data_IF_571193394062
#
_entry.id   IF_571193394062
#
_cell.length_a   1.000
_cell.length_b   1.000
_cell.length_c   1.000
_cell.angle_alpha   90.00
_cell.angle_beta   90.00
_cell.angle_gamma   90.00
#
_symmetry.space_group_name_H-M   'P 1'
#
loop_
_entity.id
_entity.type
_entity.pdbx_description
1 polymer ?
#
# COMPACT_ATOMS: atom_id res chain seq x y z
N UNK A 1 25.01 18.80 -0.69
CA UNK A 1 24.60 18.15 -2.21
C UNK A 1 25.05 16.78 -2.16
N UNK A 2 24.47 15.57 -2.24
CA UNK A 2 24.53 14.00 -3.01
C UNK A 2 25.01 14.70 -4.63
N UNK A 3 26.27 14.22 -4.70
CA UNK A 3 26.48 14.38 -6.29
C UNK A 3 27.36 13.30 -6.91
N UNK A 4 25.72 12.63 -7.14
CA UNK A 4 25.94 11.41 -7.97
C UNK A 4 26.27 11.33 -9.46
N UNK A 5 26.47 10.24 -10.58
CA UNK A 5 26.36 10.86 -11.95
C UNK A 5 25.64 11.23 -12.31
N UNK A 6 25.72 12.12 -12.92
CA UNK A 6 24.53 13.34 -13.29
C UNK A 6 23.43 12.36 -14.35
N UNK A 7 23.95 11.20 -14.97
CA UNK A 7 23.19 11.43 -16.19
C UNK A 7 21.93 10.49 -16.08
N UNK A 8 21.57 10.15 -14.62
CA UNK A 8 20.65 9.03 -14.65
C UNK A 8 19.56 9.48 -13.30
N UNK A 9 19.46 10.92 -13.03
CA UNK A 9 19.18 11.76 -12.21
C UNK A 9 18.66 12.80 -12.19
N UNK A 10 17.58 13.13 -11.96
CA UNK A 10 17.09 15.00 -11.62
C UNK A 10 16.69 15.49 -10.62
N UNK A 11 16.49 16.68 -10.26
CA UNK A 11 16.34 17.27 -8.95
C UNK A 11 14.87 17.85 -9.52
N UNK A 12 13.92 17.46 -8.73
CA UNK A 12 12.23 17.92 -8.85
C UNK A 12 12.55 19.03 -7.69
N UNK A 13 12.43 20.40 -7.88
CA UNK A 13 12.24 21.53 -7.56
C UNK A 13 11.47 21.66 -6.26
N UNK A 14 10.10 20.95 -6.10
CA UNK A 14 8.62 20.43 -6.02
C UNK A 14 8.57 20.34 -4.75
N UNK A 15 8.92 19.23 -4.97
CA UNK A 15 9.48 18.04 -3.98
C UNK A 15 10.80 18.19 -3.29
N UNK A 16 11.53 18.86 -3.48
CA UNK A 16 13.13 18.57 -3.11
C UNK A 16 13.42 17.40 -3.18
N UNK A 17 13.41 16.72 -4.07
CA UNK A 17 14.35 14.87 -4.23
C UNK A 17 15.01 15.48 -5.61
N UNK A 18 16.43 14.43 -5.19
CA UNK A 18 16.70 14.11 -6.74
C UNK A 18 16.34 12.39 -7.06
N UNK A 19 15.48 12.26 -8.04
CA UNK A 19 14.90 11.16 -8.28
C UNK A 19 15.30 10.94 -9.58
N UNK A 20 15.17 9.84 -9.93
CA UNK A 20 15.76 8.97 -11.56
C UNK A 20 14.83 9.48 -12.23
N UNK A 21 15.49 9.74 -13.32
CA UNK A 21 15.44 10.49 -14.68
C UNK A 21 14.03 9.66 -15.24
N UNK A 22 13.45 8.48 -15.27
CA UNK A 22 12.21 7.68 -15.92
C UNK A 22 11.11 7.75 -14.97
N UNK A 23 11.51 8.89 -13.73
CA UNK A 23 10.15 9.37 -12.89
C UNK A 23 10.01 10.89 -13.27
N UNK A 24 10.61 11.19 -14.59
CA UNK A 24 10.59 13.00 -14.52
C UNK A 24 8.93 12.87 -15.28
N UNK A 25 8.32 13.39 -14.56
CA UNK A 25 6.75 13.81 -14.94
C UNK A 25 5.84 12.74 -14.26
N UNK A 26 6.00 11.97 -13.99
CA UNK A 26 5.42 10.12 -13.37
C UNK A 26 5.43 10.33 -11.81
N UNK A 27 6.05 10.70 -11.24
CA UNK A 27 6.17 10.76 -9.87
C UNK A 27 5.15 11.72 -9.27
N UNK A 28 4.83 11.00 -8.23
CA UNK A 28 3.44 11.86 -7.23
C UNK A 28 3.98 12.91 -6.57
N UNK A 29 4.12 13.78 -6.57
CA UNK A 29 5.47 15.06 -6.61
C UNK A 29 4.62 15.52 -5.30
N UNK A 30 5.17 15.66 -3.89
CA UNK A 30 4.28 16.30 -2.80
C UNK A 30 5.56 17.13 -2.07
N UNK A 31 4.79 18.55 -1.91
CA UNK A 31 5.40 19.24 -1.56
C UNK A 31 6.62 19.10 -0.32
N UNK A 32 7.73 19.37 -0.91
CA UNK A 32 8.63 19.26 0.79
C UNK A 32 8.97 18.22 1.49
N UNK A 33 8.82 17.01 0.80
CA UNK A 33 8.30 15.74 1.31
C UNK A 33 9.45 14.89 2.23
N UNK A 34 10.38 15.77 1.38
CA UNK A 34 11.58 15.43 1.92
C UNK A 34 12.06 15.43 3.35
N UNK A 35 11.35 16.99 4.23
CA UNK A 35 11.70 17.48 5.20
C UNK A 35 10.85 16.73 6.83
N UNK A 36 10.35 15.52 6.17
CA UNK A 36 9.79 14.66 7.13
C UNK A 36 10.73 13.73 7.77
N UNK A 37 10.25 13.71 9.18
CA UNK A 37 10.91 12.12 9.92
C UNK A 37 10.56 10.62 8.99
N UNK A 38 11.61 9.91 8.48
CA UNK A 38 11.25 8.88 8.71
C UNK A 38 10.33 7.85 9.25
N UNK A 39 8.90 7.37 10.01
CA UNK A 39 7.86 6.92 10.27
C UNK A 39 8.69 5.32 11.41
N UNK A 40 9.95 4.91 10.51
CA UNK A 40 10.29 3.96 11.17
C UNK A 40 11.70 4.26 12.22
N UNK A 41 12.43 4.98 12.14
CA UNK A 41 13.43 5.18 13.11
C UNK A 41 13.31 6.84 13.39
N UNK A 42 12.33 7.59 13.19
CA UNK A 42 12.37 9.14 13.79
C UNK A 42 13.19 10.19 13.23
N UNK A 43 14.29 9.83 12.50
CA UNK A 43 15.46 10.23 11.76
C UNK A 43 14.79 11.02 10.72
N UNK A 44 15.61 12.26 10.74
CA UNK A 44 15.54 13.40 9.57
C UNK A 44 15.58 12.50 7.98
N UNK A 45 14.66 12.98 6.99
CA UNK A 45 15.23 11.94 5.70
C UNK A 45 15.98 13.32 5.11
N UNK A 46 15.73 14.11 4.93
CA UNK A 46 16.40 15.38 4.19
C UNK A 46 18.32 15.13 4.23
N UNK A 47 18.22 15.59 5.79
CA UNK A 47 19.83 15.74 6.11
C UNK A 47 20.76 13.99 6.35
N UNK A 48 19.85 13.09 6.41
CA UNK A 48 20.42 11.97 6.87
C UNK A 48 21.27 11.44 5.37
N UNK A 49 22.68 10.91 5.63
CA UNK A 49 23.45 10.22 5.04
C UNK A 49 23.13 8.72 4.02
N UNK A 50 21.80 8.13 4.64
CA UNK A 50 20.77 7.27 3.67
C UNK A 50 20.02 7.40 3.14
N UNK A 51 20.37 7.44 1.75
CA UNK A 51 18.98 7.54 0.56
C UNK A 51 17.86 7.07 1.05
N UNK A 52 16.71 8.47 0.80
CA UNK A 52 15.33 7.78 0.62
C UNK A 52 14.76 7.11 -0.12
N UNK A 53 13.75 6.08 0.10
CA UNK A 53 12.93 5.26 -0.85
C UNK A 53 11.37 5.47 -1.09
N UNK A 54 11.51 5.94 -1.94
CA UNK A 54 9.90 6.51 -2.49
C UNK A 54 8.69 5.33 -2.56
N UNK A 55 7.87 5.33 -1.89
CA UNK A 55 7.21 3.76 -1.92
C UNK A 55 5.91 4.52 -3.32
N UNK A 56 5.28 3.73 -3.45
CA UNK A 56 4.11 3.80 -4.25
C UNK A 56 3.24 4.37 -4.26
N UNK A 57 2.84 4.65 -2.97
CA UNK A 57 1.77 5.43 -2.51
C UNK A 57 2.76 7.32 -2.53
N UNK A 58 3.65 7.04 -2.56
CA UNK A 58 4.47 8.57 -3.05
C UNK A 58 5.14 8.96 -1.26
N UNK A 59 4.70 8.51 0.08
CA UNK A 59 5.56 8.43 1.28
C UNK A 59 6.95 7.94 1.16
N UNK A 60 7.73 8.45 2.08
CA UNK A 60 9.41 8.52 1.93
C UNK A 60 9.78 7.61 2.75
N UNK A 61 10.61 6.68 3.14
CA UNK A 61 11.03 5.95 3.96
C UNK A 61 13.05 6.34 3.65
N UNK A 62 13.32 5.77 4.84
CA UNK A 62 15.13 5.40 4.54
C UNK A 62 14.86 4.40 3.85
N UNK A 63 16.57 4.02 2.70
CA UNK A 63 16.40 2.58 2.07
C UNK A 63 16.50 1.56 3.15
N UNK A 64 17.37 1.88 4.61
CA UNK A 64 18.27 0.78 5.06
C UNK A 64 16.79 0.42 5.98
N UNK A 65 15.53 1.28 6.29
CA UNK A 65 14.28 1.07 6.83
C UNK A 65 13.03 0.46 6.00
N UNK A 66 13.43 0.73 4.57
CA UNK A 66 12.29 0.12 3.37
C UNK A 66 12.95 -1.36 3.45
N UNK A 67 14.26 -1.68 3.29
CA UNK A 67 14.78 -2.88 3.21
C UNK A 67 14.41 -3.66 4.42
N UNK A 68 14.36 -3.07 5.40
CA UNK A 68 14.07 -3.75 6.99
C UNK A 68 12.35 -4.26 6.50
N UNK A 69 11.70 -3.44 6.61
CA UNK A 69 10.45 -3.78 6.51
C UNK A 69 9.89 -4.69 5.76
N UNK A 70 10.66 -4.74 4.46
CA UNK A 70 10.15 -5.84 3.53
C UNK A 70 10.92 -6.70 3.64
N UNK A 71 12.00 -6.91 4.17
CA UNK A 71 12.28 -8.45 5.05
C UNK A 71 11.78 -8.69 6.26
N UNK A 72 10.83 -8.36 6.94
CA UNK A 72 10.03 -8.68 8.17
C UNK A 72 8.62 -9.49 7.53
N UNK A 73 8.79 -8.66 5.80
CA UNK A 73 6.93 -9.40 5.49
C UNK A 73 6.14 -8.39 5.58
N UNK A 74 6.71 -6.90 6.02
CA UNK A 74 5.56 -6.26 5.51
C UNK A 74 5.31 -5.30 4.30
N UNK A 75 4.00 -5.59 3.71
CA UNK A 75 4.57 -4.90 1.94
C UNK A 75 3.44 -3.88 2.58
N UNK A 76 2.63 -3.10 3.32
CA UNK A 76 1.89 -1.94 3.70
C UNK A 76 2.80 -0.62 3.83
N UNK A 77 2.72 0.05 3.12
CA UNK A 77 3.31 1.63 3.59
C UNK A 77 2.60 2.00 5.44
N UNK A 78 3.93 2.33 6.51
CA UNK A 78 3.10 2.23 7.46
C UNK A 78 2.31 3.72 7.90
N UNK A 79 2.73 4.76 6.48
CA UNK A 79 1.95 5.80 6.98
C UNK A 79 0.30 5.51 6.75
N UNK A 80 -0.23 5.39 5.98
CA UNK A 80 -1.40 4.99 5.13
C UNK A 80 -1.99 3.58 4.49
N UNK A 81 -1.21 2.66 5.15
CA UNK A 81 -1.20 1.28 4.67
C UNK A 81 -1.89 1.24 3.73
N UNK A 82 -1.60 2.03 2.15
CA UNK A 82 -1.36 1.20 1.29
C UNK A 82 -0.63 0.20 0.65
N UNK A 83 -0.50 -0.90 -0.46
CA UNK A 83 0.54 -1.83 -0.40
C UNK A 83 1.82 -0.92 -1.14
N UNK A 84 2.63 -1.28 -0.49
CA UNK A 84 4.14 -0.59 -1.19
C UNK A 84 4.82 -1.26 -2.21
N UNK A 85 4.28 -2.73 -2.37
CA UNK A 85 4.79 -3.32 -3.42
C UNK A 85 3.90 -3.98 -4.42
N UNK A 86 4.03 -4.14 -5.49
CA UNK A 86 3.46 -4.99 -6.41
C UNK A 86 3.21 -6.20 -5.94
N UNK A 87 1.63 -6.31 -5.41
CA UNK A 87 0.74 -7.66 -4.59
C UNK A 87 0.38 -8.63 -5.07
N UNK A 88 -0.15 -8.54 -6.62
CA UNK A 88 -0.98 -8.70 -7.77
C UNK A 88 -0.90 -10.56 -7.88
N UNK A 89 0.81 -10.88 -8.31
CA UNK A 89 0.70 -12.10 -7.62
C UNK A 89 0.21 -12.88 -6.43
N UNK A 90 0.24 -12.05 -5.39
CA UNK A 90 -0.15 -12.72 -3.78
C UNK A 90 -1.62 -12.93 -3.54
N UNK A 91 -2.31 -11.48 -4.62
CA UNK A 91 -3.75 -11.84 -4.56
C UNK A 91 -4.41 -12.79 -5.68
N UNK A 92 -3.33 -13.37 -6.40
CA UNK A 92 -3.88 -14.10 -7.27
C UNK A 92 -3.80 -15.58 -6.32
N UNK A 93 -2.80 -15.75 -5.54
CA UNK A 93 -2.84 -16.92 -4.58
C UNK A 93 -3.81 -16.99 -3.96
N UNK A 94 -4.59 -15.74 -3.30
CA UNK A 94 -5.16 -15.38 -2.46
C UNK A 94 -6.79 -16.07 -2.93
N UNK A 95 -6.81 -15.76 -4.32
CA UNK A 95 -8.00 -15.95 -4.99
C UNK A 95 -8.39 -17.71 -4.95
N UNK A 96 -7.25 -18.12 -5.14
CA UNK A 96 -6.90 -20.01 -5.49
C UNK A 96 -7.24 -20.08 -3.63
N UNK A 97 -7.09 -19.77 -3.01
CA UNK A 97 -7.04 -20.80 -1.62
C UNK A 97 -8.88 -20.28 -1.37
N UNK A 98 -8.74 -19.28 -1.76
CA UNK A 98 -10.38 -19.22 -1.31
C UNK A 98 -11.26 -20.02 -2.32
N UNK A 99 -11.12 -19.98 -3.38
CA UNK A 99 -11.92 -20.65 -4.31
C UNK A 99 -11.96 -22.41 -3.52
N UNK A 100 -11.08 -22.91 -3.05
CA UNK A 100 -10.71 -24.01 -2.77
C UNK A 100 -10.77 -24.50 -1.08
N UNK A 101 -11.52 -23.31 -0.45
CA UNK A 101 -11.79 -22.75 1.15
C UNK A 101 -13.49 -22.94 0.73
N UNK A 102 -14.11 -23.66 1.34
CA UNK A 102 -15.52 -23.54 1.76
C UNK A 102 -15.60 -22.87 3.04
N UNK A 103 -16.59 -21.95 2.99
CA UNK A 103 -16.54 -21.14 4.03
C UNK A 103 -17.93 -22.04 5.08
N UNK A 104 -17.76 -22.29 5.89
CA UNK A 104 -19.33 -22.80 6.94
C UNK A 104 -20.46 -22.11 6.90
N UNK A 105 -21.61 -23.47 7.02
CA UNK A 105 -23.17 -22.50 6.40
C UNK A 105 -23.24 -21.75 7.14
N UNK A 106 -23.18 -21.15 8.02
CA UNK A 106 -23.35 -19.72 9.19
C UNK A 106 -22.89 -18.67 8.69
N UNK A 107 -21.94 -18.72 8.02
CA UNK A 107 -21.09 -17.14 6.98
C UNK A 107 -21.50 -17.45 5.78
N UNK A 108 -22.08 -18.41 5.45
CA UNK A 108 -21.97 -18.36 3.71
C UNK A 108 -23.54 -17.82 2.97
N UNK A 109 -22.94 -17.01 2.35
CA UNK A 109 -23.99 -15.52 1.45
C UNK A 109 -23.93 -14.62 2.80
N UNK A 110 -22.90 -14.50 3.87
CA UNK A 110 -22.91 -13.21 4.28
C UNK A 110 -21.65 -12.12 3.59
N UNK A 111 -22.05 -10.92 3.47
CA UNK A 111 -21.69 -9.53 3.09
C UNK A 111 -21.10 -8.47 4.05
N UNK A 112 -20.15 -8.36 3.66
CA UNK A 112 -19.21 -7.09 4.62
C UNK A 112 -19.06 -5.94 4.08
N UNK A 113 -19.23 -4.45 4.37
CA UNK A 113 -19.12 -3.97 3.93
C UNK A 113 -17.10 -3.67 4.58
N UNK A 114 -16.64 -2.96 3.31
CA UNK A 114 -15.45 -2.65 3.33
C UNK A 114 -14.84 -1.65 2.90
N UNK A 115 -13.88 -1.14 3.20
CA UNK A 115 -12.38 0.05 2.80
C UNK A 115 -11.33 -0.71 2.00
N UNK A 116 -10.82 -0.38 1.16
CA UNK A 116 -9.81 -0.66 0.64
C UNK A 116 -8.36 0.09 0.35
N UNK A 117 -7.55 -0.22 1.18
CA UNK A 117 -6.69 0.63 1.77
C UNK A 117 -5.70 0.95 -0.07
N UNK A 118 -6.04 0.08 -0.76
CA UNK A 118 -5.46 0.94 -2.14
C UNK A 118 -6.09 1.52 -3.04
N UNK A 119 -7.09 1.46 -3.30
CA UNK A 119 -7.84 1.85 -3.87
C UNK A 119 -8.90 3.15 -3.14
N UNK A 120 -8.94 3.11 -2.07
CA UNK A 120 -9.70 4.06 -1.13
C UNK A 120 -11.68 3.80 -1.26
N UNK A 121 -12.00 2.90 -2.52
CA UNK A 121 -13.03 2.05 -2.80
C UNK A 121 -13.64 1.87 -0.94
N UNK A 122 -14.60 2.39 -0.67
CA UNK A 122 -15.96 2.10 0.39
C UNK A 122 -16.90 0.99 -0.70
N UNK A 123 -16.94 -0.22 -0.05
CA UNK A 123 -17.94 -1.07 -0.82
C UNK A 123 -18.19 -2.20 -0.62
N UNK A 124 -18.95 -3.52 -0.97
CA UNK A 124 -19.63 -4.68 0.12
C UNK A 124 -18.62 -5.70 -0.65
N UNK A 125 -18.34 -6.48 -0.06
CA UNK A 125 -17.52 -7.98 -0.62
C UNK A 125 -18.31 -9.37 0.31
N UNK A 126 -18.55 -10.53 -0.43
CA UNK A 126 -18.09 -11.85 0.57
C UNK A 126 -17.61 -11.97 1.44
N UNK A 127 -18.09 -12.15 2.76
CA UNK A 127 -17.58 -12.49 3.89
C UNK A 127 -16.39 -13.84 3.45
N UNK A 128 -15.35 -14.10 3.63
CA UNK A 128 -14.45 -14.78 3.71
C UNK A 128 -13.03 -15.05 4.94
N UNK A 129 -12.67 -16.03 5.45
CA UNK A 129 -12.34 -15.86 6.50
C UNK A 129 -10.62 -15.29 6.33
N UNK A 130 -10.09 -16.22 4.80
CA UNK A 130 -8.73 -15.61 4.33
C UNK A 130 -8.54 -14.33 3.84
N UNK A 131 -9.98 -13.54 3.92
CA UNK A 131 -9.50 -12.35 2.81
C UNK A 131 -11.09 -11.34 2.13
N UNK A 132 -11.19 -10.33 2.20
CA UNK A 132 -11.96 -9.56 1.87
C UNK A 132 -11.66 -8.76 0.40
N UNK A 133 -12.44 -9.28 -0.54
CA UNK A 133 -11.39 -8.91 -2.29
C UNK A 133 -12.28 -7.94 -2.49
N UNK A 134 -11.49 -6.49 -2.66
CA UNK A 134 -11.89 -5.27 -3.40
C UNK A 134 -12.58 -5.44 -4.72
N UNK A 135 -13.97 -5.32 -4.98
CA UNK A 135 -14.42 -5.08 -5.89
C UNK A 135 -14.08 -4.22 -7.19
N UNK A 136 -13.58 -2.95 -6.81
CA UNK A 136 -12.85 -1.78 -7.70
C UNK A 136 -11.15 -2.09 -8.36
N UNK A 137 -10.74 -3.03 -7.49
CA UNK A 137 -9.24 -2.94 -7.68
C UNK A 137 -8.56 -4.63 -8.04
N UNK A 138 -9.39 -4.96 -6.71
CA UNK A 138 -9.05 -6.67 -7.31
C UNK A 138 -8.13 -6.96 -5.64
N UNK A 139 -7.64 -5.94 -4.65
CA UNK A 139 -6.85 -5.69 -3.96
C UNK A 139 -7.49 -6.79 -2.49
N UNK A 140 -7.08 -7.41 -1.98
CA UNK A 140 -6.92 -7.76 -0.09
C UNK A 140 -6.65 -7.04 1.00
N UNK A 141 -6.13 -6.08 0.45
CA UNK A 141 -5.49 -5.11 1.24
C UNK A 141 -6.87 -4.24 1.72
N UNK A 142 -7.75 -4.77 2.67
CA UNK A 142 -8.92 -4.29 3.26
C UNK A 142 -9.27 -4.07 4.38
N UNK A 143 -9.71 -3.48 5.14
CA UNK A 143 -10.42 -3.72 6.18
C UNK A 143 -11.87 -3.29 6.25
N UNK A 144 -12.61 -3.98 7.34
CA UNK A 144 -13.47 -4.09 7.82
C UNK A 144 -14.27 -2.70 8.46
N UNK A 145 -15.56 -2.41 7.65
CA UNK A 145 -16.14 -1.33 7.63
C UNK A 145 -17.49 -1.27 8.33
N UNK A 146 -17.46 -1.70 9.79
CA UNK A 146 -18.92 -2.19 10.33
C UNK A 146 -19.43 -3.20 10.54
N UNK A 147 -20.58 -4.18 10.35
CA UNK A 147 -20.56 -5.31 11.16
C UNK A 147 -20.82 -6.06 9.86
N UNK A 148 -21.04 -7.53 10.46
CA UNK A 148 -21.64 -8.24 8.86
C UNK A 148 -23.24 -7.79 8.86
N UNK A 149 -23.18 -8.16 7.29
CA UNK A 149 -24.74 -7.74 6.95
C UNK A 149 -25.08 -9.08 6.13
N UNK A 150 -26.12 -9.27 7.27
CA UNK A 150 -26.89 -10.72 6.44
C UNK A 150 -28.11 -9.91 5.73
N UNK A 151 -28.15 -10.50 3.84
CA UNK A 151 -29.45 -10.41 3.66
C UNK A 151 -30.53 -10.60 4.24
N UNK A 152 -31.20 -9.51 4.93
CA UNK A 152 -32.01 -10.05 5.31
C UNK A 152 -33.10 -10.38 4.50
N UNK A 153 -34.03 -11.65 4.28
CA UNK A 153 -34.61 -12.07 3.49
C UNK A 153 -35.72 -11.24 3.00
N UNK A 154 -35.77 -11.35 2.03
CA UNK A 154 -37.17 -10.87 0.90
C UNK A 154 -38.15 -11.69 1.55
N UNK A 155 -39.18 -11.05 2.90
CA UNK A 155 -40.33 -11.36 3.33
C UNK A 155 -41.39 -10.61 1.87
#
# INVERSE_FOLDING_TARGET
>A
HRIGPEDNFFHCVKCNLCLATHLRGNHKCVENVSRQNCPVCMEDIHTSRIGAHVLTCGHLLHKTCYEMLFNKGAYRCPLCMQSAVDMTKYWEELDTEIAQTAMPSDYQNMIVKIMCNDCQLHSTAPFHVLGLKCKGCGSYNTAQDGGLITPQGQQ
#
